data_IF_615782800506
#
_entry.id   IF_615782800506
#
_cell.length_a   1.000
_cell.length_b   1.000
_cell.length_c   1.000
_cell.angle_alpha   90.00
_cell.angle_beta   90.00
_cell.angle_gamma   90.00
#
_symmetry.space_group_name_H-M   'P 1'
#
loop_
_entity.id
_entity.type
_entity.pdbx_description
1 polymer ?
#
# COMPACT_ATOMS: atom_id res chain seq x y z
N UNK A 1 -22.85 6.70 3.55
CA UNK A 1 -22.01 5.68 2.64
C UNK A 1 -22.81 5.25 1.67
N UNK A 2 -22.35 6.03 0.32
CA UNK A 2 -22.61 5.98 -1.32
C UNK A 2 -22.64 4.52 -1.32
N UNK A 3 -23.39 3.72 -1.64
CA UNK A 3 -23.38 1.99 -2.38
C UNK A 3 -23.09 1.97 -3.47
N UNK A 4 -21.97 1.01 -4.06
CA UNK A 4 -21.25 1.61 -5.52
C UNK A 4 -20.75 0.21 -5.84
N UNK A 5 -20.91 -0.27 -7.28
CA UNK A 5 -20.37 -1.65 -7.73
C UNK A 5 -18.75 -1.35 -7.80
N UNK A 6 -18.42 -2.53 -7.58
CA UNK A 6 -16.85 -2.76 -7.81
C UNK A 6 -16.05 -2.06 -9.18
N UNK A 7 -16.49 -1.71 -10.15
CA UNK A 7 -16.22 -1.44 -11.33
C UNK A 7 -16.55 0.25 -10.76
N UNK A 8 -17.28 0.89 -10.11
CA UNK A 8 -17.54 2.15 -10.22
C UNK A 8 -16.66 2.53 -8.92
N UNK A 9 -16.50 1.91 -8.02
CA UNK A 9 -14.89 2.16 -7.31
C UNK A 9 -13.60 2.13 -7.81
N UNK A 10 -13.36 0.91 -8.90
CA UNK A 10 -11.93 1.10 -9.51
C UNK A 10 -12.25 2.36 -10.69
N UNK A 11 -13.01 2.74 -11.35
CA UNK A 11 -13.03 3.85 -12.10
C UNK A 11 -12.76 5.27 -11.10
N UNK A 12 -13.23 5.63 -9.84
CA UNK A 12 -13.25 6.54 -9.34
C UNK A 12 -11.32 6.36 -8.88
N UNK A 13 -11.21 5.50 -8.54
CA UNK A 13 -9.74 5.12 -8.26
C UNK A 13 -8.52 5.51 -9.90
N UNK A 14 -9.39 5.06 -10.70
CA UNK A 14 -8.68 5.48 -11.99
C UNK A 14 -8.52 6.83 -12.02
N UNK A 15 -9.42 7.50 -12.15
CA UNK A 15 -9.98 9.40 -12.28
C UNK A 15 -9.13 10.10 -11.12
N UNK A 16 -8.79 9.80 -10.11
CA UNK A 16 -8.50 9.68 -8.78
C UNK A 16 -6.97 10.17 -9.22
N UNK A 17 -6.46 9.33 -9.75
CA UNK A 17 -4.73 8.74 -10.07
C UNK A 17 -4.17 9.32 -11.21
N UNK A 18 -5.09 9.84 -12.05
CA UNK A 18 -4.76 9.99 -13.13
C UNK A 18 -4.62 12.06 -13.16
N UNK A 19 -5.65 12.17 -12.23
CA UNK A 19 -5.33 13.76 -11.64
C UNK A 19 -4.06 13.75 -11.09
N UNK A 20 -3.91 13.03 -9.88
CA UNK A 20 -2.79 13.02 -9.14
C UNK A 20 -1.32 12.89 -10.10
N UNK A 21 -1.21 11.99 -10.83
CA UNK A 21 -0.05 11.56 -11.31
C UNK A 21 -0.16 13.10 -12.86
N UNK A 22 -0.69 13.11 -13.48
CA UNK A 22 -0.93 14.48 -14.06
C UNK A 22 0.16 15.44 -13.46
N UNK A 23 -0.33 15.76 -12.03
CA UNK A 23 0.28 17.04 -11.63
C UNK A 23 1.85 16.36 -11.13
N UNK A 24 1.83 15.32 -10.64
CA UNK A 24 2.97 15.14 -10.38
C UNK A 24 3.88 15.27 -11.59
N UNK A 25 3.48 14.52 -13.02
CA UNK A 25 4.69 14.47 -13.75
C UNK A 25 4.89 16.19 -13.94
N UNK A 26 3.72 17.16 -14.28
CA UNK A 26 3.88 18.58 -14.05
C UNK A 26 4.64 18.96 -13.48
N UNK A 27 5.10 18.68 -12.00
CA UNK A 27 6.43 18.73 -11.08
C UNK A 27 7.67 18.22 -11.43
N UNK A 28 7.50 17.82 -12.32
CA UNK A 28 9.16 16.87 -12.09
C UNK A 28 9.39 15.62 -11.73
N UNK A 29 8.32 15.15 -10.61
CA UNK A 29 8.69 14.46 -9.95
C UNK A 29 8.36 12.67 -10.13
N UNK A 30 9.31 11.95 -10.03
CA UNK A 30 9.57 10.75 -10.79
C UNK A 30 8.94 9.78 -9.49
N UNK A 31 8.16 8.87 -10.25
CA UNK A 31 7.82 7.77 -9.83
C UNK A 31 7.57 6.62 -10.83
N UNK A 32 7.84 5.70 -10.42
CA UNK A 32 7.60 4.06 -11.43
C UNK A 32 6.11 3.33 -11.24
N UNK A 33 5.78 2.64 -12.01
CA UNK A 33 4.87 1.52 -11.86
C UNK A 33 5.60 0.28 -10.89
N UNK A 34 4.92 -0.48 -9.69
CA UNK A 34 5.28 -1.51 -9.37
C UNK A 34 4.52 -2.53 -9.12
N UNK A 35 5.06 -3.76 -8.23
CA UNK A 35 3.91 -4.74 -7.59
C UNK A 35 2.65 -4.89 -9.20
N UNK A 36 1.70 -4.60 -8.55
CA UNK A 36 0.57 -4.82 -9.42
C UNK A 36 -0.41 -4.25 -10.00
N UNK A 37 0.31 -3.18 -10.29
CA UNK A 37 0.36 -2.19 -11.18
C UNK A 37 1.27 -2.18 -12.69
N UNK A 38 2.27 -2.41 -12.42
CA UNK A 38 3.11 -3.53 -12.90
C UNK A 38 2.83 -4.29 -13.46
N UNK A 39 2.25 -5.18 -12.78
CA UNK A 39 1.98 -6.68 -13.69
C UNK A 39 0.24 -6.25 -14.39
N UNK A 40 -0.61 -5.89 -14.42
CA UNK A 40 -1.49 -5.01 -15.01
C UNK A 40 -1.13 -4.71 -16.66
N UNK A 41 0.28 -3.43 -16.66
CA UNK A 41 0.78 -2.81 -17.54
C UNK A 41 1.50 -3.72 -18.69
N UNK A 42 2.34 -4.68 -17.46
CA UNK A 42 3.30 -5.32 -18.63
C UNK A 42 2.19 -6.61 -19.38
N UNK A 43 1.04 -7.10 -18.37
CA UNK A 43 0.53 -8.26 -18.87
C UNK A 43 -0.73 -7.97 -19.57
N UNK A 44 -1.50 -7.11 -19.36
CA UNK A 44 -2.77 -6.92 -19.93
C UNK A 44 -3.28 -5.61 -20.51
N UNK A 45 -2.46 -4.65 -20.46
CA UNK A 45 -1.86 -3.51 -20.87
C UNK A 45 -3.16 -2.71 -20.69
N UNK A 46 -3.35 -2.99 -19.18
CA UNK A 46 -4.50 -2.33 -18.37
C UNK A 46 -4.13 -2.75 -16.65
N UNK A 47 -5.01 -2.00 -16.32
CA UNK A 47 -5.44 -2.39 -14.68
C UNK A 47 -6.01 -3.52 -14.82
N UNK A 48 -5.33 -4.27 -13.16
CA UNK A 48 -6.12 -5.71 -12.92
C UNK A 48 -7.19 -5.61 -12.93
N UNK A 49 -8.47 -6.21 -13.68
CA UNK A 49 -9.87 -5.89 -13.59
C UNK A 49 -10.29 -5.94 -12.10
N UNK A 50 -9.76 -7.12 -11.03
CA UNK A 50 -10.61 -7.53 -10.08
C UNK A 50 -9.45 -6.72 -9.34
N UNK A 51 -8.23 -6.23 -8.74
CA UNK A 51 -7.31 -5.12 -8.37
C UNK A 51 -8.26 -4.02 -7.44
N UNK A 52 -7.97 -3.61 -6.50
CA UNK A 52 -8.44 -2.36 -6.09
C UNK A 52 -7.62 -1.18 -5.50
N UNK A 53 -6.14 -1.65 -5.78
CA UNK A 53 -5.59 -0.17 -5.54
C UNK A 53 -4.50 0.27 -6.83
N UNK A 54 -3.62 0.92 -6.90
CA UNK A 54 -2.07 1.40 -7.54
C UNK A 54 -1.40 1.76 -6.97
N UNK A 55 -0.18 0.87 -7.50
CA UNK A 55 0.82 0.91 -6.73
C UNK A 55 2.07 1.89 -7.61
N UNK A 56 3.30 2.56 -6.75
CA UNK A 56 3.80 3.54 -6.86
C UNK A 56 4.97 3.27 -6.11
N UNK A 57 5.99 3.44 -6.98
CA UNK A 57 7.38 3.15 -6.28
C UNK A 57 7.51 4.74 -6.50
N UNK A 58 8.47 5.05 -5.42
CA UNK A 58 9.25 6.34 -5.65
C UNK A 58 10.61 6.69 -4.26
N UNK A 59 11.22 7.33 -4.79
CA UNK A 59 11.99 7.72 -3.99
C UNK A 59 12.38 8.30 -2.85
N UNK A 60 12.27 7.73 -1.33
CA UNK A 60 11.93 8.71 0.03
C UNK A 60 12.61 10.03 -0.35
N UNK A 61 13.78 10.07 -1.03
CA UNK A 61 14.18 11.36 -1.22
C UNK A 61 13.09 12.64 -2.06
N UNK A 62 12.56 12.12 -2.83
CA UNK A 62 11.46 12.98 -3.87
C UNK A 62 10.33 12.86 -3.30
N UNK A 63 10.04 11.97 -2.65
CA UNK A 63 8.54 12.21 -1.91
C UNK A 63 8.91 12.79 -0.46
N UNK A 64 9.98 12.64 0.33
CA UNK A 64 10.06 13.70 1.33
C UNK A 64 10.30 15.26 0.95
N UNK A 65 10.82 15.21 -0.32
CA UNK A 65 11.10 16.64 -0.82
C UNK A 65 10.18 17.46 -1.38
N UNK A 66 9.07 16.62 -1.97
CA UNK A 66 8.09 17.32 -2.08
C UNK A 66 6.72 16.87 -1.31
N UNK A 67 6.98 16.88 0.05
CA UNK A 67 5.72 16.22 0.73
C UNK A 67 4.42 17.00 0.49
N UNK A 68 4.86 18.14 0.70
CA UNK A 68 3.77 19.32 1.31
C UNK A 68 3.06 19.56 -0.17
N UNK A 69 3.94 19.33 -1.33
CA UNK A 69 3.33 19.18 -3.08
C UNK A 69 2.30 18.05 -3.32
N UNK A 70 2.96 17.29 -2.93
CA UNK A 70 1.97 15.88 -2.82
C UNK A 70 0.84 15.43 -2.10
N UNK A 71 0.52 16.54 -0.61
CA UNK A 71 -0.18 16.77 0.08
C UNK A 71 -1.12 16.95 -0.41
N UNK A 72 -0.52 18.32 -1.32
CA UNK A 72 -1.97 19.43 -1.95
C UNK A 72 -2.40 18.82 -3.59
N UNK A 73 -1.61 18.42 -3.94
CA UNK A 73 -2.05 17.26 -5.12
C UNK A 73 -3.10 16.44 -4.81
N UNK A 74 -3.37 15.67 -3.81
CA UNK A 74 -3.84 14.85 -3.52
C UNK A 74 -5.33 15.43 -2.98
N UNK A 75 -5.21 16.46 -1.81
CA UNK A 75 -5.80 17.38 -1.90
C UNK A 75 -6.93 17.96 -2.85
N UNK A 76 -6.38 18.56 -3.90
CA UNK A 76 -6.98 19.07 -4.88
C UNK A 76 -7.57 17.68 -6.14
N UNK A 77 -7.32 16.93 -5.77
CA UNK A 77 -7.36 15.09 -6.35
C UNK A 77 -8.67 14.80 -5.14
N UNK A 78 -9.15 15.27 -4.07
CA UNK A 78 -10.28 14.52 -3.04
C UNK A 78 -9.63 13.45 -2.66
N UNK A 79 -7.69 13.38 -2.17
CA UNK A 79 -7.34 12.64 -1.34
C UNK A 79 -6.54 13.23 -0.37
N UNK A 80 -6.33 12.39 0.59
CA UNK A 80 -5.66 13.00 2.22
C UNK A 80 -4.20 12.05 1.70
N UNK A 81 -2.75 12.67 1.99
CA UNK A 81 -1.90 11.99 2.12
C UNK A 81 -1.46 11.60 3.32
N UNK A 82 -1.38 10.06 3.62
CA UNK A 82 -0.79 9.28 4.63
C UNK A 82 0.46 9.03 4.41
N UNK A 83 1.33 9.12 5.31
CA UNK A 83 2.68 8.35 5.49
C UNK A 83 2.77 7.97 7.12
N UNK A 84 3.79 6.90 7.33
CA UNK A 84 4.29 6.52 8.74
C UNK A 84 4.58 7.41 9.41
N UNK A 85 4.61 8.90 8.89
CA UNK A 85 4.54 9.94 10.48
C UNK A 85 3.74 10.32 11.15
N UNK A 86 2.46 10.44 10.22
CA UNK A 86 1.43 10.71 10.19
C UNK A 86 0.59 9.74 10.86
N UNK A 87 1.05 8.04 10.56
CA UNK A 87 0.06 7.07 11.12
C UNK A 87 1.54 5.87 11.36
N UNK A 88 1.42 5.96 12.93
CA UNK A 88 2.07 4.57 13.48
C UNK A 88 1.85 3.41 12.07
N UNK A 89 2.48 2.26 11.83
CA UNK A 89 2.65 0.84 11.39
C UNK A 89 2.25 1.24 10.04
N UNK A 90 2.14 2.11 9.19
CA UNK A 90 2.16 2.29 7.59
C UNK A 90 3.81 1.98 7.27
N UNK A 91 4.09 0.88 6.29
CA UNK A 91 4.93 0.70 5.99
C UNK A 91 5.03 1.40 4.61
N UNK A 92 4.35 1.90 3.75
CA UNK A 92 3.77 2.08 2.68
C UNK A 92 2.95 3.85 3.26
N UNK A 93 3.52 4.86 2.11
CA UNK A 93 2.38 6.38 1.69
C UNK A 93 1.33 5.93 1.21
N UNK A 94 0.20 6.73 1.41
CA UNK A 94 -0.75 6.24 0.23
C UNK A 94 -1.80 7.96 0.51
N UNK A 95 -2.29 7.81 -1.19
CA UNK A 95 -3.28 8.64 -0.90
C UNK A 95 -4.15 7.71 -0.55
N UNK A 96 -5.03 8.29 -0.33
CA UNK A 96 -6.63 7.92 0.14
C UNK A 96 -7.96 8.77 -0.20
N UNK A 97 -8.75 8.32 -0.85
CA UNK A 97 -9.88 9.11 -1.11
C UNK A 97 -10.83 9.49 0.34
N UNK A 98 -10.95 10.73 0.42
CA UNK A 98 -11.85 11.25 1.28
C UNK A 98 -13.29 10.67 1.56
N UNK A 99 -13.80 10.36 1.09
CA UNK A 99 -14.91 9.16 0.62
C UNK A 99 -15.05 7.68 1.17
N UNK A 100 -15.68 7.08 1.67
CA UNK A 100 -15.99 5.89 1.83
C UNK A 100 -16.98 5.18 1.41
N UNK A 101 -16.96 4.28 0.54
CA UNK A 101 -18.14 3.69 -0.19
C UNK A 101 -18.45 2.11 0.83
N UNK A 102 -19.79 1.58 0.35
CA UNK A 102 -19.94 0.13 0.50
C UNK A 102 -20.01 -0.24 -0.88
N UNK A 103 -18.95 -1.34 -1.06
CA UNK A 103 -18.79 -1.67 -2.41
C UNK A 103 -19.47 -3.40 -2.36
N UNK A 104 -20.22 -3.65 -3.59
CA UNK A 104 -20.65 -4.48 -3.98
C UNK A 104 -19.80 -5.56 -4.75
N UNK A 105 -19.54 -6.36 -4.68
CA UNK A 105 -18.51 -7.54 -5.24
C UNK A 105 -19.10 -9.02 -5.10
N UNK A 106 -19.44 -9.68 -5.79
CA UNK A 106 -20.12 -10.93 -5.96
C UNK A 106 -20.80 -11.40 -4.55
N UNK A 107 -21.78 -10.91 -4.85
CA UNK A 107 -23.05 -10.74 -3.73
C UNK A 107 -22.68 -10.21 -2.14
N UNK A 108 -21.25 -10.05 -2.08
CA UNK A 108 -20.83 -9.41 -0.76
C UNK A 108 -20.57 -8.02 -1.20
N UNK A 109 -20.64 -7.15 0.06
CA UNK A 109 -20.23 -6.03 0.89
C UNK A 109 -19.41 -5.64 1.22
N UNK A 110 -18.31 -4.66 0.94
CA UNK A 110 -17.63 -4.28 1.12
C UNK A 110 -17.25 -2.75 1.86
N UNK A 111 -16.52 -2.09 3.25
CA UNK A 111 -16.47 -0.98 3.07
C UNK A 111 -14.92 -0.41 3.12
N UNK A 112 -14.59 0.34 2.10
CA UNK A 112 -13.34 0.66 1.37
C UNK A 112 -13.71 2.14 1.09
N UNK A 113 -12.11 2.41 1.05
CA UNK A 113 -12.38 3.72 -0.07
C UNK A 113 -11.36 3.45 -1.02
N UNK A 114 -11.11 4.01 -2.13
CA UNK A 114 -10.22 4.48 -3.30
C UNK A 114 -8.08 4.77 -2.48
N UNK A 115 -7.55 4.52 -2.90
CA UNK A 115 -6.04 4.36 -2.56
C UNK A 115 -5.62 4.08 -3.60
N UNK A 116 -4.43 4.67 -3.55
CA UNK A 116 -3.13 4.80 -4.35
C UNK A 116 -1.86 4.88 -3.02
N UNK A 117 -0.93 3.14 -3.39
CA UNK A 117 0.09 3.38 -2.65
C UNK A 117 1.13 3.57 -3.12
N UNK A 118 2.20 4.54 -2.31
CA UNK A 118 3.45 4.82 -2.70
C UNK A 118 4.38 4.05 -1.90
N UNK A 119 5.16 3.12 -2.46
CA UNK A 119 6.27 2.85 -2.10
C UNK A 119 7.83 3.20 -1.81
N UNK A 120 8.32 3.37 -0.39
CA UNK A 120 9.51 4.42 -0.55
C UNK A 120 10.66 3.88 -0.74
N UNK A 121 11.38 3.79 -1.55
CA UNK A 121 13.01 3.18 -1.92
C UNK A 121 13.75 4.07 -1.54
N UNK A 122 14.29 3.34 -0.54
CA UNK A 122 15.70 4.24 0.08
C UNK A 122 16.88 3.75 -0.20
N UNK A 123 18.01 4.91 -0.82
CA UNK A 123 19.10 4.37 -0.47
C UNK A 123 19.48 3.21 -0.37
N UNK A 124 20.32 2.08 -1.37
CA UNK A 124 20.85 0.78 -1.23
C UNK A 124 21.89 0.75 -2.15
N UNK A 125 22.95 0.47 -2.08
CA UNK A 125 24.30 0.32 -2.81
C UNK A 125 24.40 -1.56 -2.53
N UNK A 126 23.83 -1.94 -2.52
CA UNK A 126 24.25 -3.31 -1.85
C UNK A 126 23.07 -4.35 -1.46
N UNK A 127 22.76 -5.59 -1.91
CA UNK A 127 21.53 -6.74 -1.30
C UNK A 127 22.00 -7.05 -0.33
N UNK A 128 22.38 -6.81 0.77
CA UNK A 128 22.41 -7.05 1.86
C UNK A 128 21.46 -8.17 2.77
N UNK A 129 21.32 -9.15 2.79
CA UNK A 129 20.26 -10.17 3.17
C UNK A 129 19.66 -9.87 4.10
N UNK A 130 20.88 -10.01 5.20
CA UNK A 130 20.57 -9.44 6.89
C UNK A 130 20.21 -8.18 7.49
N UNK A 131 20.33 -7.44 6.89
CA UNK A 131 20.37 -5.97 6.64
C UNK A 131 18.43 -6.19 6.48
N UNK A 132 18.21 -6.64 5.19
CA UNK A 132 16.39 -6.51 4.60
C UNK A 132 15.94 -7.19 5.47
N UNK A 133 16.01 -8.61 5.86
CA UNK A 133 15.66 -9.36 7.16
C UNK A 133 15.19 -9.08 8.01
N UNK A 134 16.28 -8.14 8.92
CA UNK A 134 15.99 -7.44 10.20
C UNK A 134 15.38 -6.10 9.98
N UNK A 135 15.05 -5.58 9.27
CA UNK A 135 14.15 -4.83 8.57
C UNK A 135 12.61 -5.16 8.02
N UNK A 136 12.97 -5.81 7.66
CA UNK A 136 11.36 -6.97 7.44
C UNK A 136 10.84 -7.28 8.53
N UNK A 137 11.65 -7.71 9.49
CA UNK A 137 10.92 -8.48 11.02
C UNK A 137 10.44 -6.99 11.94
N UNK A 138 11.74 -6.09 11.51
CA UNK A 138 11.07 -4.70 12.46
C UNK A 138 9.91 -4.49 11.89
N UNK A 139 9.63 -4.03 10.57
CA UNK A 139 8.15 -3.67 10.05
C UNK A 139 7.06 -4.77 10.54
N UNK A 140 7.25 -6.05 10.37
CA UNK A 140 6.60 -6.74 10.87
C UNK A 140 5.95 -6.97 12.35
N UNK A 141 6.94 -6.40 13.38
CA UNK A 141 6.66 -6.24 14.44
C UNK A 141 5.64 -5.31 15.04
N UNK A 142 6.03 -3.88 14.13
CA UNK A 142 5.40 -2.74 13.65
C UNK A 142 4.17 -2.73 13.81
N UNK A 143 3.64 -3.27 12.37
CA UNK A 143 2.62 -3.74 12.06
C UNK A 143 1.81 -4.52 12.78
N UNK A 144 2.43 -5.64 13.40
CA UNK A 144 1.57 -6.56 14.71
C UNK A 144 1.56 -5.56 15.71
N UNK A 145 2.47 -4.52 16.45
CA UNK A 145 1.47 -4.03 17.43
C UNK A 145 0.98 -3.06 17.06
N UNK A 146 0.83 -2.01 15.99
CA UNK A 146 -0.49 -0.93 15.43
C UNK A 146 -1.56 -1.72 15.36
N UNK A 147 -1.78 -3.51 14.79
CA UNK A 147 -2.65 -4.45 14.62
C UNK A 147 -3.62 -4.45 16.05
N UNK A 148 -2.97 -4.54 16.96
CA UNK A 148 -3.36 -4.80 18.28
C UNK A 148 -4.04 -3.46 19.14
N UNK A 149 -3.42 -2.67 18.57
CA UNK A 149 -4.11 -0.83 19.22
C UNK A 149 -5.62 -0.59 18.97
N UNK A 150 -6.30 -1.37 17.84
CA UNK A 150 -7.61 -1.03 17.92
C UNK A 150 -8.05 -2.24 18.23
N UNK A 151 -9.23 -1.91 19.05
CA UNK A 151 -10.00 -3.31 19.33
C UNK A 151 -11.00 -4.18 18.09
N UNK A 152 -10.19 -4.98 17.64
CA UNK A 152 -10.10 -5.63 16.19
C UNK A 152 -11.22 -6.49 16.88
N UNK A 153 -12.61 -6.86 16.37
CA UNK A 153 -13.62 -7.99 16.41
C UNK A 153 -12.61 -8.55 15.43
N UNK A 154 -11.52 -9.52 15.68
CA UNK A 154 -11.00 -10.44 15.07
C UNK A 154 -11.91 -11.60 13.92
N UNK A 155 -12.57 -11.11 13.17
CA UNK A 155 -13.15 -11.58 12.08
C UNK A 155 -12.09 -12.15 10.91
N UNK A 156 -12.36 -14.01 10.57
CA UNK A 156 -11.70 -14.14 10.07
C UNK A 156 -11.42 -13.97 8.82
N UNK A 157 -10.72 -12.24 8.18
CA UNK A 157 -10.71 -11.71 7.30
C UNK A 157 -10.65 -12.60 5.93
N UNK A 158 -9.78 -13.74 5.78
CA UNK A 158 -9.56 -14.59 4.32
C UNK A 158 -10.78 -15.24 4.60
N UNK A 159 -11.55 -15.65 4.94
CA UNK A 159 -11.98 -16.87 4.85
C UNK A 159 -13.79 -17.04 5.37
N UNK A 160 -14.27 -16.16 5.07
CA UNK A 160 -16.09 -16.11 5.35
C UNK A 160 -16.47 -16.65 6.52
N UNK A 161 -15.69 -16.80 7.82
CA UNK A 161 -16.14 -17.29 8.91
C UNK A 161 -16.50 -16.61 10.32
N UNK A 162 -17.65 -16.18 11.24
CA UNK A 162 -18.04 -15.44 12.10
C UNK A 162 -17.29 -16.73 12.71
N UNK A 163 -16.20 -16.04 13.80
CA UNK A 163 -15.56 -16.79 14.41
C UNK A 163 -16.13 -15.92 15.98
N UNK A 164 -17.08 -16.54 17.10
CA UNK A 164 -16.76 -15.98 18.38
C UNK A 164 -15.47 -15.75 18.84
N UNK A 165 -15.62 -14.27 19.75
CA UNK A 165 -14.19 -13.87 20.48
C UNK A 165 -14.95 -14.24 21.94
N UNK A 166 -13.40 -15.03 22.68
CA UNK A 166 -13.85 -15.37 24.19
C UNK A 166 -13.24 -14.04 25.05
N UNK A 167 -13.32 -13.98 25.96
CA UNK A 167 -13.22 -12.89 26.85
C UNK A 167 -11.39 -12.92 26.88
N UNK A 168 -10.87 -13.91 27.48
CA UNK A 168 -9.62 -14.93 26.90
C UNK A 168 -8.55 -14.48 25.67
N UNK A 169 -9.56 -14.39 24.49
CA UNK A 169 -8.78 -14.08 22.92
C UNK A 169 -8.66 -12.15 23.53
N UNK A 170 -9.43 -11.74 24.44
CA UNK A 170 -9.04 -10.08 23.88
C UNK A 170 -8.33 -9.60 25.14
N UNK A 171 -8.02 -10.22 26.20
CA UNK A 171 -7.01 -10.56 27.80
C UNK A 171 -5.44 -11.29 26.96
N UNK A 172 -5.54 -11.51 26.04
CA UNK A 172 -4.43 -11.91 25.20
C UNK A 172 -4.15 -11.02 24.75
N UNK A 173 -4.56 -10.31 24.06
CA UNK A 173 -4.06 -9.19 23.41
C UNK A 173 -3.57 -8.18 24.70
N UNK A 174 -3.89 -7.79 25.42
CA UNK A 174 -3.67 -6.90 26.49
C UNK A 174 -2.42 -7.04 26.81
N UNK A 175 -2.11 -8.36 26.78
CA UNK A 175 -0.87 -8.76 27.64
C UNK A 175 0.41 -8.86 26.23
N UNK A 176 0.18 -9.04 24.90
CA UNK A 176 0.66 -8.99 23.80
C UNK A 176 0.94 -7.52 23.77
N UNK A 177 -0.49 -6.37 23.60
CA UNK A 177 0.34 -5.08 23.73
C UNK A 177 1.68 -4.78 24.75
N UNK A 178 0.65 -5.20 26.07
CA UNK A 178 2.36 -4.59 26.93
C UNK A 178 3.59 -5.34 26.88
N UNK A 179 3.37 -6.44 26.08
CA UNK A 179 4.87 -7.47 25.75
C UNK A 179 5.47 -6.25 24.62
N UNK A 180 4.73 -6.09 24.04
CA UNK A 180 5.54 -5.82 22.76
C UNK A 180 5.39 -4.19 22.76
N UNK A 181 5.05 -3.67 24.23
CA UNK A 181 4.89 -2.18 23.83
C UNK A 181 6.67 -1.44 23.89
N UNK A 182 7.57 -2.42 24.58
CA UNK A 182 8.79 -1.70 23.84
C UNK A 182 9.12 -1.70 22.66
N UNK A 183 8.46 -2.24 21.44
CA UNK A 183 8.62 -1.88 20.48
C UNK A 183 8.56 -0.32 19.90
N UNK A 184 7.71 -0.03 20.94
CA UNK A 184 7.29 1.76 20.51
C UNK A 184 8.83 2.82 20.31
N UNK A 185 9.87 1.97 21.34
CA UNK A 185 11.27 2.91 21.27
C UNK A 185 11.74 2.56 20.25
N UNK A 186 11.93 1.24 19.08
CA UNK A 186 12.23 0.98 18.10
C UNK A 186 11.74 2.15 16.93
N UNK A 187 10.50 2.15 17.02
CA UNK A 187 10.10 3.26 15.85
C UNK A 187 10.51 4.34 16.20
N UNK A 188 10.97 5.42 16.95
CA UNK A 188 11.63 6.76 16.26
C UNK A 188 13.16 6.50 15.93
N UNK A 189 13.54 5.52 16.42
CA UNK A 189 15.19 4.89 15.65
C UNK A 189 14.98 4.51 14.32
N UNK A 190 13.88 3.75 13.90
CA UNK A 190 13.42 3.87 12.63
C UNK A 190 13.03 5.19 11.82
N UNK A 191 12.21 6.04 12.51
CA UNK A 191 11.82 7.30 11.60
C UNK A 191 12.88 8.00 11.75
N UNK A 192 13.70 8.14 12.49
CA UNK A 192 15.15 8.66 12.50
C UNK A 192 16.14 8.59 11.40
N UNK A 193 16.20 7.07 11.49
CA UNK A 193 16.88 6.69 9.74
C UNK A 193 16.33 6.95 9.10
N UNK A 194 15.49 6.69 8.50
CA UNK A 194 14.40 7.08 7.45
C UNK A 194 14.34 8.14 6.94
N UNK A 195 14.63 9.74 8.02
CA UNK A 195 14.99 10.98 7.57
C UNK A 195 15.92 10.96 7.11
N UNK A 196 17.44 10.38 7.42
CA UNK A 196 18.16 10.72 7.41
C UNK A 196 18.72 10.44 5.95
N UNK A 197 18.31 8.95 5.87
CA UNK A 197 17.63 7.99 4.54
C UNK A 197 17.40 9.02 2.98
N UNK A 198 16.23 9.84 3.42
CA UNK A 198 15.82 10.90 2.67
C UNK A 198 16.25 12.06 2.98
N UNK A 199 17.94 12.34 3.08
CA UNK A 199 18.53 13.53 2.45
C UNK A 199 19.14 12.75 1.61
N UNK A 200 19.73 11.85 0.90
CA UNK A 200 20.57 11.07 -0.10
C UNK A 200 19.85 11.15 -1.04
N UNK A 201 20.32 11.39 -2.31
CA UNK A 201 19.58 11.71 -4.01
C UNK A 201 20.23 10.53 -4.57
N UNK A 202 21.12 9.29 -4.24
CA UNK A 202 21.13 8.19 -5.33
C UNK A 202 20.34 7.57 -5.42
N UNK A 203 20.70 7.02 -6.94
CA UNK A 203 19.70 7.04 -8.07
C UNK A 203 19.72 5.05 -8.25
N UNK A 204 20.69 4.60 -7.48
CA UNK A 204 20.45 3.08 -6.32
C UNK A 204 19.76 3.13 -5.38
N UNK A 205 18.44 2.65 -5.68
CA UNK A 205 17.60 2.36 -4.03
C UNK A 205 16.61 0.83 -4.14
N UNK A 206 16.46 0.52 -3.30
CA UNK A 206 15.50 -0.66 -2.83
C UNK A 206 14.41 -0.50 -1.75
N UNK A 207 13.20 -1.17 -2.06
CA UNK A 207 12.34 -1.00 -0.96
C UNK A 207 12.49 -1.72 0.38
N UNK A 208 12.00 -0.84 1.50
CA UNK A 208 12.24 -1.88 2.83
C UNK A 208 10.84 -1.94 3.46
N UNK A 209 10.01 -2.42 2.92
CA UNK A 209 8.74 -2.79 3.71
C UNK A 209 8.41 -4.29 3.77
N UNK A 210 7.66 -4.14 4.70
CA UNK A 210 7.33 -5.98 4.94
C UNK A 210 7.20 -6.97 4.01
N UNK A 211 6.64 -6.66 2.79
CA UNK A 211 6.35 -7.44 1.66
C UNK A 211 7.00 -7.19 0.72
N UNK A 212 7.82 -6.20 0.42
CA UNK A 212 8.89 -6.16 -0.50
C UNK A 212 10.47 -6.18 -0.24
N UNK A 213 10.89 -7.91 0.57
CA UNK A 213 12.51 -8.06 1.10
C UNK A 213 12.73 -8.78 -0.46
N UNK A 214 12.24 -8.91 -1.89
CA UNK A 214 12.96 -9.05 -3.06
C UNK A 214 14.59 -9.15 -3.19
N UNK A 215 14.92 -8.17 -2.41
CA UNK A 215 16.59 -7.69 -2.73
C UNK A 215 17.38 -7.17 -4.33
N UNK A 216 15.61 -6.54 -4.74
CA UNK A 216 15.96 -5.93 -6.00
C UNK A 216 16.36 -4.80 -5.68
N UNK A 217 17.23 -3.76 -6.54
CA UNK A 217 17.93 -2.57 -6.65
C UNK A 217 17.47 -1.80 -8.11
N UNK A 218 16.78 -0.80 -7.77
CA UNK A 218 16.00 -0.12 -8.59
C UNK A 218 17.48 1.33 -9.06
N UNK A 219 17.40 1.55 -10.21
CA UNK A 219 18.41 2.17 -10.57
C UNK A 219 17.23 3.25 -11.30
N UNK A 220 17.66 4.48 -11.02
CA UNK A 220 16.51 5.85 -11.11
C UNK A 220 16.70 6.09 -12.64
N UNK A 221 18.09 6.28 -12.81
CA UNK A 221 18.66 6.73 -14.11
C UNK A 221 18.07 5.42 -15.39
N UNK A 222 18.23 4.69 -14.85
CA UNK A 222 17.38 3.34 -16.33
C UNK A 222 15.64 3.57 -15.95
N UNK A 223 15.18 4.09 -15.54
CA UNK A 223 13.98 4.11 -15.80
C UNK A 223 13.19 3.96 -17.33
N UNK A 224 12.67 3.05 -17.75
CA UNK A 224 12.00 3.68 -19.12
C UNK A 224 10.59 4.11 -18.98
N UNK A 225 9.95 4.67 -20.08
CA UNK A 225 8.88 4.68 -20.13
C UNK A 225 8.01 4.01 -21.01
N UNK A 226 6.26 4.00 -20.51
CA UNK A 226 6.10 2.89 -21.44
C UNK A 226 4.24 3.85 -21.15
N UNK A 227 3.41 3.66 -22.69
CA UNK A 227 2.16 3.48 -22.64
C UNK A 227 1.21 3.27 -21.74
N UNK A 228 0.75 4.05 -20.54
CA UNK A 228 -0.55 3.16 -19.58
C UNK A 228 -1.57 3.96 -19.51
N UNK A 229 -2.79 3.87 -19.58
CA UNK A 229 -3.56 4.30 -19.65
C UNK A 229 -4.09 5.71 -19.77
N UNK A 230 -3.40 6.13 -21.28
CA UNK A 230 -3.14 7.39 -21.49
C UNK A 230 -1.94 8.49 -21.27
N UNK A 231 -1.07 8.07 -20.53
CA UNK A 231 0.18 8.44 -19.89
C UNK A 231 1.15 8.04 -20.41
N UNK A 232 2.32 8.49 -20.22
CA UNK A 232 3.72 8.07 -20.07
C UNK A 232 3.91 7.70 -18.91
N UNK A 233 3.97 6.35 -18.28
CA UNK A 233 4.95 6.17 -16.96
C UNK A 233 5.88 5.42 -16.94
N UNK A 234 6.92 5.50 -16.15
CA UNK A 234 8.10 4.90 -15.82
C UNK A 234 7.99 3.41 -15.26
N UNK A 235 9.19 3.07 -15.64
CA UNK A 235 8.96 1.30 -15.22
C UNK A 235 10.07 1.00 -14.87
N UNK A 236 10.56 -0.11 -14.04
CA UNK A 236 12.23 -0.68 -13.91
C UNK A 236 12.51 -1.85 -15.48
N UNK A 237 14.22 -0.65 -15.78
CA UNK A 237 14.64 -1.56 -16.97
C UNK A 237 14.57 -3.26 -16.43
N UNK A 238 14.78 -3.63 -15.03
CA UNK A 238 14.74 -4.84 -14.73
C UNK A 238 13.31 -5.61 -14.21
N UNK A 239 12.41 -4.63 -14.79
CA UNK A 239 10.73 -5.38 -14.50
C UNK A 239 10.45 -6.47 -14.24
N UNK A 240 10.99 -7.48 -15.44
CA UNK A 240 10.89 -8.74 -15.76
C UNK A 240 11.55 -9.29 -14.36
N UNK A 241 12.63 -8.93 -13.60
CA UNK A 241 12.75 -9.54 -12.28
C UNK A 241 11.77 -9.35 -11.48
N UNK A 242 11.35 -8.49 -11.69
CA UNK A 242 10.79 -7.83 -10.15
C UNK A 242 9.04 -8.99 -10.53
N UNK A 243 8.46 -9.10 -11.63
CA UNK A 243 7.26 -9.52 -12.03
C UNK A 243 7.84 -11.04 -11.60
N UNK A 244 8.75 -11.82 -12.07
CA UNK A 244 9.17 -13.46 -11.87
C UNK A 244 9.79 -13.85 -10.59
N UNK A 245 9.68 -12.70 -9.54
CA UNK A 245 10.56 -12.47 -8.05
C UNK A 245 8.90 -12.31 -7.36
N UNK A 246 8.13 -11.87 -7.91
CA UNK A 246 6.67 -11.09 -7.31
C UNK A 246 5.63 -12.05 -7.68
N UNK A 247 5.54 -12.91 -8.53
CA UNK A 247 4.40 -13.22 -8.95
C UNK A 247 4.97 -14.74 -9.64
N UNK A 248 3.90 -16.33 -9.13
CA UNK A 248 4.54 -16.92 -9.94
C UNK A 248 3.38 -17.30 -11.36
N UNK A 249 4.27 -17.91 -12.22
CA UNK A 249 3.06 -17.79 -13.46
C UNK A 249 2.13 -16.91 -13.94
N UNK A 250 2.88 -15.47 -13.73
CA UNK A 250 2.18 -14.68 -14.01
C UNK A 250 1.72 -14.33 -15.28
N UNK A 251 2.52 -14.56 -16.41
CA UNK A 251 2.06 -14.16 -17.65
C UNK A 251 0.51 -15.06 -18.12
N UNK A 252 0.26 -15.39 -17.10
CA UNK A 252 -1.38 -16.78 -17.65
C UNK A 252 -1.89 -15.68 -16.48
N UNK A 253 -3.54 -16.00 -16.56
CA UNK A 253 -4.69 -15.54 -15.69
C UNK A 253 -4.74 -16.27 -14.72
N UNK A 254 -4.84 -16.03 -13.37
CA UNK A 254 -5.24 -16.69 -12.04
C UNK A 254 -6.41 -17.30 -12.52
N UNK A 255 -6.90 -18.55 -12.56
CA UNK A 255 -8.41 -19.10 -11.89
C UNK A 255 -9.06 -18.14 -11.76
N UNK A 256 -10.69 -18.06 -12.38
CA UNK A 256 -11.45 -17.00 -11.99
C UNK A 256 -12.04 -16.68 -10.05
N UNK A 257 -11.92 -18.18 -9.60
CA UNK A 257 -11.47 -18.58 -8.12
C UNK A 257 -10.97 -16.78 -7.54
N UNK A 258 -9.70 -17.32 -7.86
CA UNK A 258 -8.27 -16.81 -7.50
C UNK A 258 -8.51 -14.63 -7.84
N UNK A 259 -9.42 -15.01 -8.91
CA UNK A 259 -9.96 -13.21 -9.42
C UNK A 259 -10.89 -12.64 -8.39
N UNK A 260 -10.03 -12.26 -7.35
CA UNK A 260 -10.86 -11.21 -6.44
C UNK A 260 -9.54 -9.85 -5.55
N UNK A 261 -10.45 -9.41 -5.39
CA UNK A 261 -9.82 -8.22 -4.43
C UNK A 261 -9.20 -8.30 -3.53
N UNK A 262 -7.82 -7.75 -3.27
CA UNK A 262 -6.74 -8.14 -2.57
C UNK A 262 -7.12 -7.85 -0.90
N UNK A 263 -7.75 -6.20 -1.22
CA UNK A 263 -7.57 -5.47 -0.15
C UNK A 263 -9.04 -5.04 0.42
N UNK A 264 -10.04 -5.45 -0.08
CA UNK A 264 -11.69 -4.97 0.09
C UNK A 264 -11.34 -6.07 1.66
N UNK A 265 -11.99 -5.65 2.23
CA UNK A 265 -12.66 -5.96 3.79
C UNK A 265 -13.62 -6.16 3.81
N UNK A 266 -14.34 -7.82 4.28
CA UNK A 266 -15.67 -8.00 4.48
C UNK A 266 -16.14 -7.20 5.51
N UNK A 267 -17.07 -6.45 6.04
CA UNK A 267 -17.52 -6.61 6.70
C UNK A 267 -19.26 -6.85 7.38
N UNK A 268 -18.70 -7.88 7.97
CA UNK A 268 -20.13 -8.22 8.55
C UNK A 268 -21.13 -7.56 9.61
N UNK A 269 -22.32 -7.51 9.37
CA UNK A 269 -22.92 -6.66 10.21
C UNK A 269 -22.91 -5.13 9.62
N UNK A 270 -22.67 -4.56 8.98
CA UNK A 270 -22.69 -3.50 8.11
C UNK A 270 -23.54 -2.52 8.77
N UNK A 271 -24.94 -2.49 9.11
CA UNK A 271 -25.58 -1.69 9.82
C UNK A 271 -24.84 -1.42 11.12
N UNK A 272 -24.31 -2.30 11.92
CA UNK A 272 -23.66 -2.04 13.23
C UNK A 272 -21.97 -0.95 13.18
N UNK A 273 -21.88 -0.80 12.19
CA UNK A 273 -20.44 -0.88 12.26
C UNK A 273 -20.49 0.56 10.74
N UNK A 274 -21.50 0.76 10.25
CA UNK A 274 -21.25 2.10 9.15
C UNK A 274 -20.66 3.16 9.80
N UNK A 275 -20.69 3.67 10.82
CA UNK A 275 -20.75 5.06 11.62
C UNK A 275 -19.22 4.58 12.34
N UNK A 276 -18.77 3.72 12.66
CA UNK A 276 -17.81 3.42 14.03
C UNK A 276 -16.43 3.72 13.05
N UNK A 277 -16.19 3.23 11.82
CA UNK A 277 -14.76 3.20 11.67
C UNK A 277 -14.56 4.51 10.38
N UNK A 278 -13.45 5.12 11.59
CA UNK A 278 -12.91 6.94 11.03
C UNK A 278 -11.93 5.87 9.49
N UNK A 279 -11.71 7.11 8.84
CA UNK A 279 -11.05 7.23 7.77
C UNK A 279 -9.58 6.61 8.30
N UNK A 280 -9.20 5.20 8.36
CA UNK A 280 -7.92 4.49 8.85
C UNK A 280 -7.04 4.10 8.13
N UNK A 281 -5.77 4.78 8.04
CA UNK A 281 -4.90 4.48 6.28
C UNK A 281 -4.37 2.64 7.01
N UNK A 282 -5.13 2.09 7.86
CA UNK A 282 -4.74 0.76 8.25
C UNK A 282 -5.27 -0.24 6.94
N UNK A 283 -5.42 -0.11 5.64
CA UNK A 283 -6.25 -0.75 5.08
C UNK A 283 -4.97 -2.11 4.73
N UNK A 284 -5.26 -2.75 5.28
CA UNK A 284 -4.24 -4.35 5.77
C UNK A 284 -4.19 -5.04 4.73
N UNK A 285 -2.83 -4.75 3.93
CA UNK A 285 -2.48 -5.32 2.82
C UNK A 285 -1.65 -6.63 3.52
#
# INVERSE_FOLDING_TARGET
MKKIQFKEFQKINIEGFKKINQNILKNKIKWWAHSGTLLGMIRDNKLIPWDDDIDMGMRIYDFRKNFELLKKIGEDANYELFDRKNYFGLDVARFIYKEKFIIQFKDKEYISSPYIDIMLAVKSKNNLFIKRKFWSSMNKLSFIYNSFLIPLPYFGWKFNKLKKIYWYEQLLIHIFRFIFFFLILILPIQNYWLKRKAKNNNNKVSFYYNYDNLGIIYDIKKLVERDFLGEKILISENYLEELNLRFKNWKQLPEEKKQIPHHLFLTPNLDKFRNKYKIYPFIIK
#
